data_IF_787168760860
#
_entry.id   IF_787168760860
#
_cell.length_a   1.000
_cell.length_b   1.000
_cell.length_c   1.000
_cell.angle_alpha   90.00
_cell.angle_beta   90.00
_cell.angle_gamma   90.00
#
_symmetry.space_group_name_H-M   'P 1'
#
loop_
_entity.id
_entity.type
_entity.pdbx_description
1 polymer ?
#
# COMPACT_ATOMS: atom_id res chain seq x y z
N UNK A 1 -57.45 -1.17 -26.00
CA UNK A 1 -56.80 0.48 -26.29
C UNK A 1 -58.20 0.94 -26.03
N UNK A 2 -59.22 0.29 -25.88
CA UNK A 2 -60.79 0.70 -25.40
C UNK A 2 -60.57 0.73 -23.83
N UNK A 3 -59.82 0.16 -22.65
CA UNK A 3 -60.79 0.21 -21.27
C UNK A 3 -59.78 1.16 -20.48
N UNK A 4 -58.75 1.87 -21.55
CA UNK A 4 -57.90 3.59 -20.61
C UNK A 4 -58.85 4.61 -20.89
N UNK A 5 -59.98 4.52 -21.64
CA UNK A 5 -60.82 5.63 -21.95
C UNK A 5 -61.66 6.08 -21.04
N UNK A 6 -62.03 5.22 -19.96
CA UNK A 6 -63.11 5.56 -18.83
C UNK A 6 -62.63 5.09 -17.41
N UNK A 7 -61.22 5.80 -17.11
CA UNK A 7 -60.80 5.39 -15.93
C UNK A 7 -60.70 6.49 -15.53
N UNK A 8 -61.32 7.44 -14.30
CA UNK A 8 -61.41 8.63 -14.14
C UNK A 8 -59.99 8.58 -13.24
N UNK A 9 -59.50 10.21 -13.14
CA UNK A 9 -58.54 10.44 -12.55
C UNK A 9 -58.21 10.25 -11.19
N UNK A 10 -59.25 9.50 -10.60
CA UNK A 10 -58.75 8.93 -8.82
C UNK A 10 -58.52 7.76 -9.58
N UNK A 11 -59.01 6.87 -10.25
CA UNK A 11 -58.83 5.54 -10.53
C UNK A 11 -57.11 5.31 -10.82
N UNK A 12 -57.04 6.24 -11.79
CA UNK A 12 -55.15 6.24 -12.40
C UNK A 12 -54.21 6.53 -11.04
N UNK A 13 -54.78 7.75 -10.27
CA UNK A 13 -54.07 8.14 -8.86
C UNK A 13 -53.92 6.52 -7.99
N UNK A 14 -54.86 6.02 -7.97
CA UNK A 14 -54.90 4.70 -7.09
C UNK A 14 -53.78 3.63 -7.66
N UNK A 15 -54.26 3.57 -8.93
CA UNK A 15 -53.26 2.53 -9.58
C UNK A 15 -51.33 2.69 -9.07
N UNK A 16 -51.04 4.65 -9.58
CA UNK A 16 -50.31 4.70 -9.59
C UNK A 16 -49.66 4.50 -8.43
N UNK A 17 -50.37 4.98 -7.44
CA UNK A 17 -50.43 4.50 -5.84
C UNK A 17 -49.99 3.28 -5.26
N UNK A 18 -50.75 2.30 -5.73
CA UNK A 18 -50.65 0.65 -6.07
C UNK A 18 -49.36 0.26 -6.44
N UNK A 19 -49.00 0.71 -7.58
CA UNK A 19 -48.03 0.35 -8.57
C UNK A 19 -46.43 1.16 -7.66
N UNK A 20 -46.27 2.27 -7.02
CA UNK A 20 -45.62 3.12 -6.17
C UNK A 20 -45.19 1.92 -5.13
N UNK A 21 -46.54 1.43 -4.56
CA UNK A 21 -46.38 0.69 -3.34
C UNK A 21 -45.81 -0.38 -3.50
N UNK A 22 -46.39 -1.24 -4.68
CA UNK A 22 -46.12 -2.64 -4.37
C UNK A 22 -43.94 -2.70 -5.03
N UNK A 23 -43.75 -1.32 -6.09
CA UNK A 23 -42.06 -1.37 -5.48
C UNK A 23 -41.67 -0.88 -5.08
N UNK A 24 -41.70 -0.28 -4.16
CA UNK A 24 -41.50 -0.06 -2.73
C UNK A 24 -41.12 -0.92 -1.89
N UNK A 25 -42.37 -1.86 -1.99
CA UNK A 25 -42.37 -3.30 -1.11
C UNK A 25 -41.16 -4.18 -2.10
N UNK A 26 -41.10 -4.07 -3.37
CA UNK A 26 -40.50 -5.09 -3.82
C UNK A 26 -38.87 -4.49 -3.43
N UNK A 27 -38.17 -2.97 -3.80
CA UNK A 27 -37.19 -3.08 -3.50
C UNK A 27 -36.63 -3.18 -1.48
N UNK A 28 -37.94 -2.53 -0.81
CA UNK A 28 -37.25 -2.94 1.02
C UNK A 28 -37.26 -4.40 0.97
N UNK A 29 -37.40 -5.63 -0.02
CA UNK A 29 -37.63 -7.22 0.43
C UNK A 29 -36.53 -7.34 -0.48
N UNK A 30 -35.56 -6.48 -1.38
CA UNK A 30 -34.27 -7.29 -1.42
C UNK A 30 -33.42 -7.31 -0.42
N UNK A 31 -32.49 -8.52 -0.42
CA UNK A 31 -31.69 -8.94 0.57
C UNK A 31 -30.53 -7.75 0.81
N UNK A 32 -29.74 -7.14 -0.27
CA UNK A 32 -29.32 -5.66 -0.16
C UNK A 32 -29.91 -4.57 0.33
N UNK A 33 -30.78 -4.78 0.54
CA UNK A 33 -31.65 -3.39 1.37
C UNK A 33 -32.11 -3.82 2.62
N UNK A 34 -32.28 -5.08 2.70
CA UNK A 34 -32.97 -5.49 3.92
C UNK A 34 -31.53 -5.90 5.03
N UNK A 35 -30.14 -6.28 4.78
CA UNK A 35 -28.61 -6.21 5.11
C UNK A 35 -28.69 -5.19 5.48
N UNK A 36 -28.52 -4.07 4.76
CA UNK A 36 -28.12 -2.72 4.96
C UNK A 36 -28.90 -1.58 5.77
N UNK A 37 -30.46 -2.00 6.05
CA UNK A 37 -31.42 -1.73 6.96
C UNK A 37 -30.66 -2.43 8.54
N UNK A 38 -30.44 -3.59 8.61
CA UNK A 38 -29.94 -4.38 9.77
C UNK A 38 -28.68 -4.26 10.17
N UNK A 39 -27.67 -3.66 8.83
CA UNK A 39 -26.57 -3.37 9.57
C UNK A 39 -26.53 -1.54 10.37
N UNK A 40 -27.46 -0.74 10.04
CA UNK A 40 -28.14 0.34 10.12
C UNK A 40 -28.29 0.35 11.44
N UNK A 41 -29.63 -0.34 11.71
CA UNK A 41 -29.81 -0.69 13.17
C UNK A 41 -29.08 -1.01 14.11
N UNK A 42 -28.61 -1.94 13.85
CA UNK A 42 -27.50 -3.09 14.46
C UNK A 42 -26.49 -1.38 14.85
N UNK A 43 -25.98 -0.73 14.13
CA UNK A 43 -25.12 0.44 14.32
C UNK A 43 -25.61 1.37 15.53
N UNK A 44 -27.40 2.01 15.08
CA UNK A 44 -27.94 2.41 15.98
C UNK A 44 -27.87 1.87 17.29
N UNK A 45 -28.33 0.61 17.41
CA UNK A 45 -28.31 -0.12 19.01
C UNK A 45 -27.09 0.22 19.27
N UNK A 46 -25.83 -0.30 18.83
CA UNK A 46 -24.55 0.08 19.68
C UNK A 46 -23.92 1.36 20.24
N UNK A 47 -24.21 2.46 19.03
CA UNK A 47 -24.25 3.59 19.50
C UNK A 47 -25.53 4.81 20.23
N UNK A 48 -26.39 4.07 20.56
CA UNK A 48 -27.23 5.09 21.09
C UNK A 48 -27.88 3.85 22.32
N UNK A 49 -27.81 2.88 22.43
CA UNK A 49 -27.83 2.07 23.88
C UNK A 49 -27.46 2.45 24.94
N UNK A 50 -27.75 2.99 26.09
CA UNK A 50 -27.83 3.07 27.21
C UNK A 50 -26.88 2.34 27.89
N UNK A 51 -27.11 0.62 27.53
CA UNK A 51 -26.24 -0.12 27.56
C UNK A 51 -25.33 -0.63 27.18
N UNK A 52 -24.57 0.23 25.81
CA UNK A 52 -23.94 0.14 25.27
C UNK A 52 -22.58 -0.39 25.78
N UNK A 53 -22.18 0.04 27.21
CA UNK A 53 -20.72 -0.90 27.79
C UNK A 53 -20.94 -1.94 28.76
N UNK A 54 -22.30 -2.13 28.56
CA UNK A 54 -22.59 -3.89 28.97
C UNK A 54 -22.39 -4.66 27.60
N UNK A 55 -22.14 -4.72 26.47
CA UNK A 55 -22.31 -4.89 25.29
C UNK A 55 -20.68 -4.88 24.54
N UNK A 56 -19.97 -5.70 24.41
CA UNK A 56 -18.88 -5.79 23.31
C UNK A 56 -19.41 -5.19 21.92
N UNK A 57 -18.52 -3.71 21.55
CA UNK A 57 -19.10 -2.93 20.36
C UNK A 57 -18.23 -3.49 18.96
N UNK A 58 -18.94 -4.08 18.53
CA UNK A 58 -18.37 -5.17 17.29
C UNK A 58 -18.04 -3.91 16.14
N UNK A 59 -18.54 -2.83 16.25
CA UNK A 59 -17.82 -2.17 15.20
C UNK A 59 -16.78 -1.06 15.54
N UNK A 60 -16.12 -1.44 16.84
CA UNK A 60 -14.86 -0.84 17.06
C UNK A 60 -13.61 -2.46 16.80
N UNK A 61 -14.77 -3.62 17.09
CA UNK A 61 -13.17 -4.95 16.67
C UNK A 61 -13.17 -4.78 15.26
N UNK A 62 -11.97 -5.38 15.08
CA UNK A 62 -11.47 -6.00 13.65
C UNK A 62 -11.77 -7.21 13.72
N UNK A 63 -12.91 -7.40 13.38
CA UNK A 63 -13.39 -8.95 13.15
C UNK A 63 -12.90 -9.02 11.51
N UNK A 64 -11.58 -9.93 11.61
CA UNK A 64 -11.61 -11.11 10.82
C UNK A 64 -12.14 -12.36 9.95
N UNK A 65 -13.11 -11.11 9.01
CA UNK A 65 -14.70 -12.16 8.67
C UNK A 65 -13.83 -13.94 7.80
N UNK A 66 -12.55 -13.73 7.61
CA UNK A 66 -11.97 -14.98 7.22
C UNK A 66 -11.91 -16.00 8.38
N UNK A 67 -11.92 -15.57 9.88
CA UNK A 67 -11.67 -16.09 10.78
C UNK A 67 -13.24 -16.77 11.56
N UNK A 68 -14.12 -16.37 11.02
CA UNK A 68 -15.27 -16.81 10.94
C UNK A 68 -15.85 -17.99 10.93
N UNK A 69 -15.97 -19.49 11.93
CA UNK A 69 -16.12 -20.72 11.68
C UNK A 69 -17.33 -20.66 10.60
N UNK A 70 -18.67 -19.86 10.80
CA UNK A 70 -19.68 -20.05 9.95
C UNK A 70 -19.53 -19.45 8.50
N UNK A 71 -18.62 -18.86 8.39
CA UNK A 71 -18.11 -18.02 7.01
C UNK A 71 -16.89 -18.70 6.07
N UNK A 72 -16.27 -19.92 6.98
CA UNK A 72 -14.89 -20.20 6.61
C UNK A 72 -15.07 -20.94 5.35
N UNK A 73 -16.31 -21.65 4.76
CA UNK A 73 -16.50 -22.52 3.56
C UNK A 73 -16.81 -21.65 2.75
N UNK A 74 -17.69 -20.90 2.76
CA UNK A 74 -17.99 -19.38 1.42
C UNK A 74 -16.92 -18.60 1.40
N UNK A 75 -15.53 -18.62 2.62
CA UNK A 75 -14.50 -17.98 2.43
C UNK A 75 -13.30 -18.71 1.49
N UNK A 76 -13.28 -20.09 1.27
CA UNK A 76 -12.53 -20.98 0.98
C UNK A 76 -12.05 -21.21 -0.48
N UNK A 77 -12.88 -19.53 -0.93
CA UNK A 77 -12.43 -19.83 -2.19
C UNK A 77 -11.20 -18.96 -2.66
N UNK A 78 -9.69 -19.21 -2.57
CA UNK A 78 -8.66 -18.40 -2.69
C UNK A 78 -9.25 -17.01 -3.37
N UNK A 79 -9.91 -17.19 -4.55
CA UNK A 79 -10.27 -15.41 -5.11
C UNK A 79 -10.46 -14.49 -4.47
N UNK A 80 -11.34 -14.87 -3.82
CA UNK A 80 -12.34 -13.86 -2.68
C UNK A 80 -11.09 -13.56 -1.71
N UNK A 81 -10.61 -14.38 -0.94
CA UNK A 81 -9.40 -14.13 -0.09
C UNK A 81 -8.53 -13.35 -0.39
N UNK A 82 -8.15 -13.09 -1.93
CA UNK A 82 -7.27 -12.66 -2.72
C UNK A 82 -7.99 -11.14 -2.16
N UNK A 83 -9.23 -11.15 -2.82
CA UNK A 83 -10.09 -9.45 -2.67
C UNK A 83 -9.67 -9.17 -1.87
N UNK A 84 -10.26 -9.72 -0.67
CA UNK A 84 -10.24 -9.33 0.91
C UNK A 84 -9.04 -8.55 1.00
N UNK A 85 -7.84 -9.38 0.91
CA UNK A 85 -6.50 -9.15 1.30
C UNK A 85 -6.34 -7.74 0.30
N UNK A 86 -6.71 -7.76 -0.87
CA UNK A 86 -6.00 -6.48 -1.54
C UNK A 86 -7.09 -5.27 -0.94
N UNK A 87 -7.78 -5.58 -0.66
CA UNK A 87 -8.74 -4.36 0.30
C UNK A 87 -8.08 -3.69 1.06
N UNK A 88 -7.31 -4.64 2.24
CA UNK A 88 -6.52 -4.59 3.36
C UNK A 88 -5.54 -4.12 3.16
N UNK A 89 -4.67 -4.44 1.92
CA UNK A 89 -3.62 -4.18 1.24
C UNK A 89 -3.59 -2.29 1.06
N UNK A 90 -4.82 -2.24 0.35
CA UNK A 90 -4.90 -1.06 -0.03
C UNK A 90 -5.62 0.29 1.16
N UNK A 91 -5.73 0.24 1.73
CA UNK A 91 -6.29 0.51 3.70
C UNK A 91 -5.13 0.84 4.38
N UNK A 92 -3.89 0.31 3.78
CA UNK A 92 -3.03 0.31 4.43
C UNK A 92 -2.61 -0.34 5.95
N UNK A 93 -3.12 -1.38 5.89
CA UNK A 93 -3.28 -2.05 7.13
C UNK A 93 -2.55 -3.80 6.37
N UNK A 94 -0.97 -3.38 6.67
CA UNK A 94 -0.45 -4.23 6.25
C UNK A 94 -0.52 -6.02 7.55
N UNK A 95 -0.47 -5.99 8.31
CA UNK A 95 -0.95 -7.16 9.27
C UNK A 95 -1.72 -7.82 8.94
N UNK A 96 -3.01 -6.88 8.76
CA UNK A 96 -4.18 -8.23 8.11
C UNK A 96 -4.01 -8.91 6.66
N UNK A 97 -3.77 -7.98 6.03
CA UNK A 97 -3.62 -8.14 4.26
C UNK A 97 -2.39 -9.52 4.84
N UNK A 98 -1.21 -9.04 5.44
CA UNK A 98 -0.12 -10.59 5.58
C UNK A 98 -1.04 -11.46 5.84
N UNK A 99 -1.86 -11.63 6.56
CA UNK A 99 -2.25 -13.28 7.47
C UNK A 99 -3.38 -13.76 6.34
N UNK A 100 -4.31 -12.75 5.52
CA UNK A 100 -5.08 -13.27 4.65
C UNK A 100 -4.35 -13.72 3.27
N UNK A 101 -3.20 -13.17 2.86
CA UNK A 101 -2.10 -13.67 1.90
C UNK A 101 -1.23 -14.53 1.89
N UNK A 102 -1.11 -15.09 3.69
CA UNK A 102 -0.28 -16.09 3.65
C UNK A 102 -1.04 -17.81 3.81
N UNK A 103 -2.82 -17.22 3.92
CA UNK A 103 -3.21 -18.20 3.71
C UNK A 103 -3.74 -18.57 2.45
N UNK A 104 -3.92 -17.39 1.32
CA UNK A 104 -3.46 -18.04 0.40
C UNK A 104 -2.40 -18.48 -0.78
N UNK A 105 -0.86 -18.30 0.23
CA UNK A 105 0.20 -19.23 -0.47
C UNK A 105 -0.17 -20.31 0.23
N UNK A 106 -0.36 -20.42 1.29
CA UNK A 106 -0.70 -22.07 2.16
C UNK A 106 -1.97 -23.18 0.90
N UNK A 107 -2.86 -22.15 0.24
CA UNK A 107 -3.57 -22.82 -0.59
C UNK A 107 -2.87 -23.52 -1.73
N UNK A 108 -1.61 -22.91 -2.05
CA UNK A 108 -0.55 -22.88 -3.52
C UNK A 108 -1.56 -22.23 -4.24
N UNK A 109 -2.20 -21.09 -4.17
CA UNK A 109 -2.81 -20.24 -5.42
C UNK A 109 -2.06 -18.89 -5.38
N UNK A 110 -0.67 -18.93 -5.00
CA UNK A 110 0.00 -17.42 -4.73
C UNK A 110 0.80 -17.25 -6.20
N UNK A 111 0.29 -16.44 -6.59
CA UNK A 111 1.31 -16.08 -8.00
C UNK A 111 2.27 -14.51 -7.84
N UNK A 112 2.71 -14.43 -8.58
CA UNK A 112 3.73 -13.18 -8.31
C UNK A 112 3.92 -12.06 -7.96
N UNK A 113 2.07 -11.90 -8.20
CA UNK A 113 1.58 -10.25 -7.11
C UNK A 113 1.30 -10.24 -6.08
N UNK A 114 1.26 -11.88 -5.46
CA UNK A 114 0.58 -11.92 -4.21
C UNK A 114 2.11 -12.04 -3.26
N UNK A 115 3.19 -12.73 -3.86
CA UNK A 115 3.94 -12.84 -3.20
C UNK A 115 4.89 -10.96 -3.22
N UNK A 116 4.83 -10.42 -4.50
CA UNK A 116 4.87 -9.03 -4.16
C UNK A 116 4.00 -8.53 -3.16
N UNK A 117 3.08 -8.36 -3.04
CA UNK A 117 2.33 -7.41 -1.76
C UNK A 117 2.73 -8.30 -0.83
N UNK A 118 1.92 -9.22 -0.16
CA UNK A 118 3.08 -10.13 0.82
C UNK A 118 4.50 -9.79 1.20
N UNK A 119 5.66 -9.68 -0.02
CA UNK A 119 6.75 -9.01 0.85
C UNK A 119 7.27 -7.29 1.15
N UNK A 120 5.89 -6.80 0.41
CA UNK A 120 5.65 -5.61 0.91
C UNK A 120 4.69 -5.19 2.28
N UNK A 121 4.05 -5.90 2.37
CA UNK A 121 3.64 -5.97 3.79
C UNK A 121 4.64 -6.52 4.62
N UNK A 122 5.08 -7.57 4.49
CA UNK A 122 6.92 -7.86 5.96
C UNK A 122 7.86 -6.69 5.60
N UNK A 123 7.36 -6.13 4.61
CA UNK A 123 8.30 -4.88 4.55
C UNK A 123 7.76 -3.59 5.65
N UNK A 124 7.39 -3.30 5.24
CA UNK A 124 6.30 -2.59 6.28
C UNK A 124 6.36 -3.12 7.79
N UNK A 125 6.12 -4.03 7.87
CA UNK A 125 6.29 -4.70 9.20
C UNK A 125 7.74 -4.43 9.50
N UNK A 126 8.85 -4.20 8.99
CA UNK A 126 10.07 -4.74 9.05
C UNK A 126 10.94 -5.72 9.50
N UNK A 127 10.15 -6.87 8.93
CA UNK A 127 10.38 -8.31 8.96
C UNK A 127 11.18 -8.43 7.44
N UNK A 128 12.27 -7.67 7.46
CA UNK A 128 12.80 -7.47 5.82
C UNK A 128 13.58 -8.84 5.25
N UNK A 129 13.87 -9.68 6.21
CA UNK A 129 14.22 -11.07 5.69
C UNK A 129 13.65 -11.96 5.49
N UNK A 130 12.21 -11.46 5.83
CA UNK A 130 11.21 -12.80 5.08
C UNK A 130 10.72 -12.34 4.06
N UNK A 131 10.61 -10.46 4.01
CA UNK A 131 10.19 -10.01 2.81
C UNK A 131 11.40 -10.33 1.74
N UNK A 132 12.22 -10.20 2.05
CA UNK A 132 13.61 -10.53 0.87
C UNK A 132 13.41 -11.95 0.38
N UNK A 133 12.54 -13.09 0.93
CA UNK A 133 12.31 -14.50 0.43
C UNK A 133 10.80 -14.05 0.49
N UNK A 134 10.03 -13.48 0.30
CA UNK A 134 8.58 -13.44 -0.65
C UNK A 134 9.55 -12.71 -2.14
N UNK A 135 9.66 -11.51 -2.17
CA UNK A 135 10.22 -11.16 -3.45
C UNK A 135 11.21 -11.84 -4.44
N UNK A 136 12.10 -12.68 -4.01
CA UNK A 136 12.58 -13.61 -4.22
C UNK A 136 11.83 -14.90 -4.88
N UNK A 137 10.78 -15.11 -4.45
CA UNK A 137 9.37 -16.21 -5.24
C UNK A 137 8.81 -15.17 -6.13
N UNK A 138 9.03 -14.19 -6.05
CA UNK A 138 7.75 -13.24 -6.56
C UNK A 138 8.67 -12.86 -8.16
N UNK A 139 10.52 -12.67 -8.14
CA UNK A 139 10.98 -12.33 -9.12
C UNK A 139 11.59 -14.09 -10.00
N UNK A 140 11.85 -15.04 -9.29
CA UNK A 140 11.72 -15.99 -9.45
C UNK A 140 10.44 -16.75 -10.81
N UNK A 141 8.94 -16.15 -10.22
CA UNK A 141 7.61 -16.47 -11.24
C UNK A 141 7.22 -15.18 -12.42
N UNK A 142 8.15 -14.41 -12.00
CA UNK A 142 8.26 -13.08 -12.85
C UNK A 142 9.45 -12.12 -12.82
N UNK A 143 10.30 -12.77 -14.06
CA UNK A 143 11.53 -12.06 -13.63
C UNK A 143 11.73 -10.29 -14.32
N UNK A 144 12.69 -9.80 -13.81
CA UNK A 144 13.35 -8.84 -14.44
C UNK A 144 11.64 -7.22 -13.81
N UNK A 145 10.89 -7.49 -12.98
CA UNK A 145 10.30 -6.43 -12.41
C UNK A 145 10.68 -5.16 -11.58
N UNK A 146 10.87 -4.48 -12.33
CA UNK A 146 11.39 -3.01 -11.77
C UNK A 146 11.22 -2.82 -10.08
N UNK A 147 9.97 -2.96 -9.62
CA UNK A 147 9.30 -2.66 -8.63
C UNK A 147 9.85 -3.86 -7.67
N UNK A 148 9.62 -5.45 -7.99
CA UNK A 148 10.19 -6.20 -7.57
C UNK A 148 11.63 -6.05 -6.43
N UNK A 149 12.56 -5.77 -8.18
CA UNK A 149 14.03 -5.43 -8.05
C UNK A 149 14.62 -4.27 -7.04
N UNK A 150 14.04 -3.31 -6.73
CA UNK A 150 13.84 -1.54 -5.41
C UNK A 150 13.80 -2.42 -4.82
N UNK A 151 12.05 -3.21 -4.57
CA UNK A 151 11.89 -3.24 -2.78
C UNK A 151 13.35 -4.32 -2.35
N UNK A 152 13.57 -5.35 -3.44
CA UNK A 152 14.68 -6.72 -2.71
C UNK A 152 16.08 -5.60 -2.20
N UNK A 153 16.47 -4.26 -2.96
CA UNK A 153 17.69 -4.04 -2.92
C UNK A 153 17.18 -2.56 -1.86
N UNK A 154 16.03 -2.30 -1.32
CA UNK A 154 15.75 -1.54 -0.30
C UNK A 154 15.62 -2.26 1.24
N UNK A 155 15.17 -3.91 0.65
CA UNK A 155 15.34 -4.77 2.21
C UNK A 155 16.55 -5.29 2.57
N UNK A 156 17.49 -5.49 1.21
CA UNK A 156 19.34 -5.24 1.52
C UNK A 156 19.54 -3.79 2.45
N UNK A 157 19.34 -3.03 2.11
CA UNK A 157 19.85 -1.83 2.53
C UNK A 157 19.40 -1.32 3.88
N UNK A 158 17.87 -1.96 4.25
CA UNK A 158 17.44 -1.96 5.45
C UNK A 158 18.27 -2.74 6.81
N UNK A 159 18.44 -4.07 6.26
CA UNK A 159 19.49 -5.17 6.96
C UNK A 159 20.98 -4.77 6.70
N UNK A 160 21.89 -3.55 6.25
CA UNK A 160 23.14 -2.84 6.26
C UNK A 160 23.59 -3.77 5.50
N UNK A 161 23.37 -4.80 4.69
CA UNK A 161 23.60 -5.60 3.34
C UNK A 161 23.94 -4.72 1.88
N UNK A 162 24.48 -3.72 2.15
CA UNK A 162 25.24 -2.43 1.05
C UNK A 162 25.82 -3.44 -0.29
N UNK A 163 26.18 -4.49 0.05
CA UNK A 163 26.39 -5.22 -1.21
C UNK A 163 25.59 -5.82 -2.30
N UNK A 164 24.72 -6.39 -1.25
CA UNK A 164 23.44 -6.71 -2.19
C UNK A 164 22.53 -5.72 -2.73
N UNK A 165 22.33 -4.66 -1.88
CA UNK A 165 21.44 -3.46 -1.71
C UNK A 165 21.91 -2.83 -3.29
N UNK A 166 23.45 -2.96 -3.45
CA UNK A 166 24.28 -2.02 -4.48
C UNK A 166 23.71 -2.46 -6.02
N UNK A 167 23.93 -4.12 -5.57
CA UNK A 167 23.42 -4.68 -6.54
C UNK A 167 22.61 -4.77 -7.16
N UNK A 168 21.22 -4.95 -7.26
CA UNK A 168 19.82 -4.75 -7.13
C UNK A 168 19.83 -3.44 -7.51
N UNK A 169 20.50 -2.42 -6.80
CA UNK A 169 20.12 -1.18 -7.62
C UNK A 169 20.64 -0.63 -8.65
N UNK A 170 21.84 -1.24 -9.36
CA UNK A 170 22.14 -1.17 -10.44
C UNK A 170 21.56 -1.92 -11.06
N UNK A 171 20.85 -2.98 -10.91
CA UNK A 171 19.78 -3.56 -11.98
C UNK A 171 18.69 -2.92 -12.43
N UNK A 172 18.14 -2.18 -11.07
CA UNK A 172 17.31 -0.90 -11.81
C UNK A 172 17.74 0.30 -12.93
N UNK A 173 19.13 0.73 -12.16
CA UNK A 173 19.77 2.05 -12.70
C UNK A 173 19.58 1.29 -14.46
N UNK A 174 20.31 0.32 -14.81
CA UNK A 174 20.57 -0.46 -15.93
C UNK A 174 18.89 -0.08 -16.66
N UNK A 175 18.03 -0.41 -15.81
CA UNK A 175 16.34 -0.30 -16.57
C UNK A 175 15.99 1.10 -16.95
N UNK A 176 16.16 1.45 -15.42
CA UNK A 176 15.43 3.33 -15.65
C UNK A 176 16.68 3.80 -15.30
N UNK A 177 18.03 4.78 -16.53
CA UNK A 177 19.07 5.04 -15.78
C UNK A 177 18.77 6.43 -15.67
N UNK A 178 17.64 7.24 -15.57
CA UNK A 178 16.97 8.39 -14.96
C UNK A 178 16.62 8.22 -13.67
N UNK A 179 16.05 7.62 -13.09
CA UNK A 179 15.40 7.34 -11.82
C UNK A 179 16.42 7.93 -10.93
N UNK A 180 16.50 9.04 -10.18
CA UNK A 180 16.87 9.97 -9.48
C UNK A 180 16.79 9.00 -7.52
N UNK A 181 16.08 8.62 -7.71
CA UNK A 181 15.92 7.73 -6.25
C UNK A 181 17.07 6.63 -6.09
N UNK A 182 17.00 6.32 -7.47
CA UNK A 182 18.21 5.11 -7.77
C UNK A 182 19.82 5.26 -7.43
N UNK A 183 19.66 6.18 -7.78
CA UNK A 183 21.01 7.01 -8.10
C UNK A 183 21.23 7.61 -6.68
N UNK A 184 20.79 8.28 -5.48
CA UNK A 184 20.76 8.71 -4.32
C UNK A 184 20.89 7.61 -4.07
N UNK A 185 20.37 6.36 -3.57
CA UNK A 185 20.81 5.06 -3.33
C UNK A 185 21.67 4.17 -3.45
N UNK A 186 21.78 3.95 -4.34
CA UNK A 186 23.28 3.84 -4.99
C UNK A 186 24.68 4.36 -4.08
N UNK A 187 24.44 5.98 -4.57
CA UNK A 187 25.45 6.49 -4.01
C UNK A 187 25.83 6.60 -1.87
N UNK A 188 24.43 6.29 -1.91
CA UNK A 188 24.03 5.87 -0.61
C UNK A 188 24.68 4.97 0.23
N UNK A 189 24.73 3.62 -0.58
CA UNK A 189 25.16 2.85 -0.24
C UNK A 189 26.91 2.01 -0.53
N UNK A 190 27.65 3.03 -1.37
CA UNK A 190 28.52 2.95 -1.67
C UNK A 190 29.39 4.29 -0.50
N UNK A 191 28.28 5.23 0.01
CA UNK A 191 28.82 5.78 0.76
C UNK A 191 29.31 5.24 2.55
N UNK A 192 28.38 4.43 2.77
CA UNK A 192 28.62 3.41 3.84
C UNK A 192 29.28 2.23 3.45
N UNK A 193 29.78 2.00 2.64
CA UNK A 193 31.04 0.97 1.86
C UNK A 193 32.02 1.67 2.16
N UNK A 194 32.32 3.14 2.65
CA UNK A 194 33.41 3.68 2.48
C UNK A 194 33.84 4.47 0.94
N UNK A 195 33.30 3.96 0.50
CA UNK A 195 33.55 4.66 -0.95
C UNK A 195 33.54 5.78 -1.87
N UNK A 196 33.68 6.54 -0.80
CA UNK A 196 33.26 8.06 -0.86
C UNK A 196 33.71 8.69 -2.22
N UNK A 197 34.33 8.49 -2.98
CA UNK A 197 34.66 9.04 -4.42
C UNK A 197 34.09 8.66 -5.41
N UNK A 198 33.31 7.47 -5.14
CA UNK A 198 31.96 6.80 -6.18
C UNK A 198 30.90 7.01 -6.27
N UNK A 199 30.47 7.47 -4.47
CA UNK A 199 29.26 8.15 -3.99
C UNK A 199 29.28 9.10 -4.32
N UNK A 200 30.32 9.77 -4.08
CA UNK A 200 30.33 11.74 -4.63
C UNK A 200 29.72 11.67 -6.22
N UNK A 201 30.62 10.96 -7.20
CA UNK A 201 30.33 10.58 -8.34
C UNK A 201 28.53 10.30 -9.23
N UNK A 202 27.62 9.85 -7.84
CA UNK A 202 26.48 9.40 -7.97
C UNK A 202 25.54 10.68 -7.82
N UNK A 203 25.86 11.25 -6.65
CA UNK A 203 25.49 12.47 -5.94
C UNK A 203 25.61 13.44 -7.04
N UNK A 204 26.94 13.87 -7.08
CA UNK A 204 27.26 15.22 -8.68
C UNK A 204 25.97 14.67 -9.86
N UNK A 205 26.25 13.98 -10.51
CA UNK A 205 25.20 13.10 -11.15
C UNK A 205 23.84 13.57 -11.21
N UNK A 206 23.37 13.56 -9.63
CA UNK A 206 21.85 13.81 -9.09
C UNK A 206 21.76 15.29 -9.17
N UNK A 207 22.99 15.94 -8.37
CA UNK A 207 23.15 17.68 -8.77
C UNK A 207 22.86 18.39 -9.64
N UNK A 208 23.54 17.25 -11.11
CA UNK A 208 22.75 18.04 -12.28
C UNK A 208 21.75 17.51 -12.94
N UNK A 209 21.15 16.50 -12.33
CA UNK A 209 19.53 16.07 -12.83
C UNK A 209 18.53 17.05 -12.16
N UNK A 210 18.97 17.29 -11.09
CA UNK A 210 17.68 17.84 -10.10
C UNK A 210 18.38 19.43 -9.86
N UNK A 211 17.83 20.54 -9.71
CA UNK A 211 17.79 21.76 -9.45
C UNK A 211 17.64 22.04 -7.76
N UNK A 212 18.79 22.37 -6.77
CA UNK A 212 18.18 22.69 -6.12
C UNK A 212 18.02 21.42 -4.84
N UNK A 213 18.77 20.57 -5.44
CA UNK A 213 18.47 19.05 -4.38
C UNK A 213 19.23 18.87 -3.82
N UNK A 214 18.55 19.37 -2.48
CA UNK A 214 19.00 19.65 -1.20
C UNK A 214 19.63 18.04 -0.81
N UNK A 215 18.80 17.32 -1.02
CA UNK A 215 19.62 15.71 -0.46
C UNK A 215 20.98 15.29 -1.07
N UNK A 216 20.96 15.97 -2.47
CA UNK A 216 22.45 15.70 -2.86
C UNK A 216 23.23 16.31 -2.24
N UNK A 217 23.09 17.48 -2.47
CA UNK A 217 24.29 18.67 -1.61
C UNK A 217 24.41 18.04 -0.13
N UNK A 218 23.26 17.76 0.71
CA UNK A 218 23.71 17.19 1.71
C UNK A 218 24.87 15.98 1.78
N UNK A 219 24.16 15.36 0.92
CA UNK A 219 25.54 13.97 0.84
C UNK A 219 26.49 14.10 0.11
N UNK A 220 26.62 15.38 -0.69
CA UNK A 220 28.61 16.02 -1.20
C UNK A 220 28.84 16.32 -0.17
N UNK A 221 28.46 17.17 0.35
CA UNK A 221 28.71 17.72 1.67
C UNK A 221 29.32 16.90 2.59
N UNK A 222 29.01 15.65 2.90
CA UNK A 222 28.87 14.81 4.03
C UNK A 222 29.82 13.82 3.79
N UNK A 223 29.93 13.45 2.47
CA UNK A 223 31.07 12.61 1.82
C UNK A 223 32.48 13.44 1.93
N UNK A 224 32.35 14.73 0.97
CA UNK A 224 33.73 15.42 1.17
C UNK A 224 34.18 15.83 2.29
N UNK A 225 33.40 16.28 3.88
CA UNK A 225 34.01 16.36 4.80
C UNK A 225 34.57 15.02 5.50
N UNK A 226 34.08 13.95 5.20
CA UNK A 226 34.91 12.76 5.83
C UNK A 226 36.08 12.00 4.51
N UNK A 227 35.84 12.52 3.33
CA UNK A 227 37.18 12.85 2.58
C UNK A 227 38.16 13.43 2.64
N UNK A 228 38.02 14.74 3.24
CA UNK A 228 39.39 15.67 3.94
C UNK A 228 39.20 16.65 2.90
N UNK A 229 38.25 16.74 1.69
CA UNK A 229 37.59 17.52 1.02
C UNK A 229 37.32 18.74 1.87
N UNK A 230 37.84 19.49 3.03
CA UNK A 230 36.71 20.73 3.30
C UNK A 230 36.33 22.02 2.71
N UNK A 231 37.01 22.49 2.19
CA UNK A 231 36.69 23.45 1.20
C UNK A 231 35.50 23.26 0.38
N UNK A 232 35.40 21.99 -0.11
CA UNK A 232 34.06 21.58 -1.18
C UNK A 232 32.96 20.89 0.16
N UNK A 233 32.68 20.33 1.07
CA UNK A 233 32.21 20.43 2.03
C UNK A 233 31.58 21.59 2.34
N UNK A 234 32.36 22.91 3.12
CA UNK A 234 31.46 23.78 2.95
C UNK A 234 30.94 24.37 2.29
N UNK A 235 31.06 24.58 0.77
CA UNK A 235 30.47 25.20 -0.44
C UNK A 235 29.26 24.70 -0.40
N UNK A 236 28.69 23.54 -0.17
CA UNK A 236 27.72 22.59 -0.37
C UNK A 236 26.80 22.84 0.93
N UNK A 237 27.21 22.68 1.92
CA UNK A 237 26.82 23.20 3.24
C UNK A 237 26.06 24.77 2.91
N UNK A 238 26.80 25.67 2.75
CA UNK A 238 26.30 26.48 2.10
C UNK A 238 25.17 26.95 1.30
N UNK A 239 25.48 25.73 0.31
CA UNK A 239 24.45 26.36 -0.48
C UNK A 239 23.32 25.73 0.10
N UNK A 240 23.08 24.28 0.93
CA UNK A 240 21.67 23.79 1.92
C UNK A 240 21.06 25.45 2.58
N UNK A 241 22.54 26.10 3.46
CA UNK A 241 21.93 27.05 4.04
C UNK A 241 21.39 28.35 3.89
N UNK A 242 21.91 28.43 2.41
CA UNK A 242 21.07 29.41 1.70
C UNK A 242 19.56 28.91 1.20
N UNK A 243 19.29 27.79 0.82
CA UNK A 243 17.86 27.47 0.80
C UNK A 243 16.82 27.24 1.85
N UNK A 244 17.12 26.89 2.95
CA UNK A 244 16.93 26.74 4.21
C UNK A 244 17.12 27.73 5.43
N UNK A 245 16.95 29.63 5.31
CA UNK A 245 17.14 30.20 6.09
C UNK A 245 16.58 29.52 7.28
N UNK A 246 17.75 29.55 8.39
CA UNK A 246 17.44 29.11 9.93
C UNK A 246 16.03 30.41 10.40
N UNK A 247 15.12 29.78 10.84
CA UNK A 247 13.72 30.73 11.33
C UNK A 247 14.86 31.01 12.60
N UNK A 248 14.93 32.11 12.60
CA UNK A 248 15.36 32.87 13.95
C UNK A 248 14.22 32.91 14.61
#
# INVERSE_FOLDING_TARGET
NMMLSQMTSQDLNELMDESKSSGLRQYAQRPDVISNQYIHDLYRFFKLSQRRHEFRDIFKEEIALHRIPALKDILRKPELLVTIADFHFRKEHPAEALSIYQEVIDMNYADADIFQKTGYCLQKEKRYKEAISAYRKADVLKPDHIWTIRHLATCYRQLRDFASALEYYRKVEAMQPENRNVTFFIGSCLAEQERYEEALQCFFKLDLMENDCIKAWRAIGWCSFVSGKSEQAMRYYEKVLALKPIAT
#
